data_IF_542058077727
#
_entry.id   IF_542058077727
#
_cell.length_a   1.000
_cell.length_b   1.000
_cell.length_c   1.000
_cell.angle_alpha   90.00
_cell.angle_beta   90.00
_cell.angle_gamma   90.00
#
_symmetry.space_group_name_H-M   'P 1'
#
loop_
_entity.id
_entity.type
_entity.pdbx_description
1 polymer ?
#
# COMPACT_ATOMS: atom_id res chain seq x y z
N UNK A 1 -23.87 -54.58 25.76
CA UNK A 1 -24.19 -54.62 25.07
C UNK A 1 -25.82 -54.85 24.56
N UNK A 2 -26.55 -53.94 24.24
CA UNK A 2 -28.00 -53.73 23.54
C UNK A 2 -28.49 -52.70 23.03
N UNK A 3 -28.09 -52.74 21.54
CA UNK A 3 -29.14 -52.11 20.64
C UNK A 3 -30.65 -52.32 20.96
N UNK A 4 -31.63 -51.50 20.50
CA UNK A 4 -32.40 -51.24 19.02
C UNK A 4 -33.90 -50.58 19.84
N UNK A 5 -33.97 -49.55 19.33
CA UNK A 5 -34.43 -48.91 18.23
C UNK A 5 -36.09 -49.26 18.58
N UNK A 6 -36.77 -47.74 18.37
CA UNK A 6 -38.01 -47.37 18.27
C UNK A 6 -37.72 -45.86 17.11
N UNK A 7 -38.30 -46.34 15.69
CA UNK A 7 -38.90 -46.47 14.97
C UNK A 7 -39.91 -45.57 14.67
N UNK A 8 -39.48 -44.60 13.48
CA UNK A 8 -40.23 -43.82 12.30
C UNK A 8 -41.74 -43.44 13.18
N UNK A 9 -42.35 -42.01 13.35
CA UNK A 9 -43.01 -41.52 13.04
C UNK A 9 -43.19 -40.52 11.96
N UNK A 10 -43.15 -41.10 10.33
CA UNK A 10 -44.01 -40.04 9.77
C UNK A 10 -44.22 -38.97 8.81
N UNK A 11 -43.21 -38.33 8.09
CA UNK A 11 -43.58 -37.52 7.21
C UNK A 11 -44.87 -36.96 7.13
N UNK A 12 -45.34 -36.05 7.31
CA UNK A 12 -46.74 -35.23 6.40
C UNK A 12 -46.31 -34.10 6.77
N UNK A 13 -45.08 -33.30 5.63
CA UNK A 13 -45.67 -31.58 5.20
C UNK A 13 -45.52 -31.81 4.07
N UNK A 14 -46.94 -31.27 3.45
CA UNK A 14 -47.22 -30.60 2.53
C UNK A 14 -47.15 -29.29 2.48
N UNK A 15 -45.47 -28.94 2.05
CA UNK A 15 -45.33 -28.25 1.19
C UNK A 15 -46.38 -27.20 -0.05
N UNK A 16 -47.05 -26.66 0.18
CA UNK A 16 -47.59 -25.84 -0.49
C UNK A 16 -47.19 -24.79 -1.33
N UNK A 17 -46.12 -25.33 -2.24
CA UNK A 17 -45.28 -24.67 -3.39
C UNK A 17 -46.26 -23.23 -4.12
N UNK A 18 -46.69 -22.04 -3.67
CA UNK A 18 -46.84 -21.27 -3.98
C UNK A 18 -45.68 -20.84 -5.60
N UNK A 19 -46.28 -21.20 -6.52
CA UNK A 19 -45.16 -20.93 -7.91
C UNK A 19 -46.25 -19.84 -8.71
N UNK A 20 -46.16 -18.79 -7.94
CA UNK A 20 -46.39 -17.59 -8.78
C UNK A 20 -44.90 -17.19 -9.43
N UNK A 21 -44.60 -17.11 -10.67
CA UNK A 21 -43.32 -16.74 -11.20
C UNK A 21 -43.31 -14.97 -11.31
N UNK A 22 -43.07 -14.64 -10.11
CA UNK A 22 -42.70 -13.01 -10.90
C UNK A 22 -41.61 -12.84 -11.60
N UNK A 23 -42.02 -12.30 -12.75
CA UNK A 23 -40.98 -11.79 -13.51
C UNK A 23 -39.84 -11.16 -13.07
N UNK A 24 -38.77 -11.93 -13.00
CA UNK A 24 -37.41 -11.42 -13.10
C UNK A 24 -37.36 -10.10 -13.87
N UNK A 25 -37.95 -9.13 -13.35
CA UNK A 25 -37.62 -7.48 -14.60
C UNK A 25 -36.32 -7.14 -14.08
N UNK A 26 -35.44 -7.93 -14.95
CA UNK A 26 -34.01 -7.16 -14.53
C UNK A 26 -33.88 -6.09 -15.12
N UNK A 27 -34.83 -5.03 -14.53
CA UNK A 27 -34.16 -3.26 -14.19
C UNK A 27 -32.80 -3.40 -14.08
N UNK A 28 -32.13 -3.62 -14.77
CA UNK A 28 -31.37 -2.84 -14.52
C UNK A 28 -30.96 -1.54 -14.09
N UNK A 29 -31.48 -1.71 -12.79
CA UNK A 29 -30.96 -0.35 -11.47
C UNK A 29 -29.24 -0.34 -11.87
N UNK A 30 -29.01 0.25 -12.23
CA UNK A 30 -27.51 0.63 -12.49
C UNK A 30 -27.41 1.62 -11.23
N UNK A 31 -26.88 0.61 -10.16
CA UNK A 31 -26.92 1.24 -8.87
C UNK A 31 -26.10 2.80 -8.86
N UNK A 32 -26.94 3.39 -8.51
CA UNK A 32 -26.72 5.00 -8.10
C UNK A 32 -25.32 5.10 -7.96
N UNK A 33 -23.99 4.97 -8.69
CA UNK A 33 -22.65 5.45 -8.23
C UNK A 33 -22.74 5.74 -7.24
N UNK A 34 -22.40 5.58 -6.06
CA UNK A 34 -21.98 6.79 -4.64
C UNK A 34 -20.92 7.84 -5.06
N UNK A 35 -21.05 8.17 -6.36
CA UNK A 35 -20.10 9.36 -7.31
C UNK A 35 -20.34 10.52 -5.52
N UNK A 36 -19.23 10.47 -5.15
CA UNK A 36 -19.44 12.08 -4.78
C UNK A 36 -19.99 13.15 -5.77
N UNK A 37 -20.79 13.93 -5.80
CA UNK A 37 -20.81 14.20 -6.69
C UNK A 37 -19.53 15.82 -7.16
N UNK A 38 -19.03 15.64 -6.63
CA UNK A 38 -17.76 16.67 -6.84
C UNK A 38 -18.08 17.93 -6.29
N UNK A 39 -17.18 18.87 -5.33
CA UNK A 39 -17.84 20.30 -5.25
C UNK A 39 -17.58 21.06 -6.21
N UNK A 40 -18.35 21.83 -6.68
CA UNK A 40 -18.19 22.90 -7.81
C UNK A 40 -17.28 23.83 -6.62
N UNK A 41 -16.02 23.85 -7.36
CA UNK A 41 -15.50 25.36 -6.53
C UNK A 41 -15.23 26.44 -8.01
N UNK A 42 -15.39 27.76 -7.56
CA UNK A 42 -15.13 28.39 -8.62
C UNK A 42 -14.03 29.04 -8.74
N UNK A 43 -13.72 28.55 -9.81
CA UNK A 43 -11.75 29.26 -10.59
C UNK A 43 -11.81 30.72 -10.63
N UNK A 44 -11.41 31.56 -10.22
CA UNK A 44 -11.06 33.05 -10.71
C UNK A 44 -10.96 32.83 -11.74
N UNK A 45 -9.79 32.32 -12.57
CA UNK A 45 -9.00 32.26 -13.52
C UNK A 45 -9.73 31.61 -14.74
N UNK A 46 -10.71 31.02 -14.51
CA UNK A 46 -11.70 30.23 -15.79
C UNK A 46 -12.16 30.67 -16.82
N UNK A 47 -12.29 32.17 -16.32
CA UNK A 47 -13.24 32.92 -17.92
C UNK A 47 -14.23 32.09 -18.32
N UNK A 48 -14.86 32.06 -19.55
CA UNK A 48 -15.98 31.57 -20.45
C UNK A 48 -15.70 30.33 -19.95
N UNK A 49 -14.64 29.40 -19.35
CA UNK A 49 -14.60 28.00 -19.40
C UNK A 49 -15.69 27.44 -18.52
N UNK A 50 -16.69 26.21 -18.86
CA UNK A 50 -17.63 25.85 -17.68
C UNK A 50 -17.12 25.46 -16.62
N UNK A 51 -17.48 25.94 -15.55
CA UNK A 51 -17.20 24.90 -14.22
C UNK A 51 -17.73 23.40 -13.90
N UNK A 52 -16.75 22.92 -14.05
CA UNK A 52 -17.03 21.26 -13.44
C UNK A 52 -17.11 21.09 -12.30
N UNK A 53 -17.84 19.91 -11.60
CA UNK A 53 -17.88 19.55 -10.48
C UNK A 53 -16.35 18.82 -10.45
N UNK A 54 -15.37 19.01 -8.96
CA UNK A 54 -14.08 18.46 -9.14
C UNK A 54 -14.27 17.25 -8.62
N UNK A 55 -14.64 15.94 -9.05
CA UNK A 55 -14.03 14.32 -8.69
C UNK A 55 -13.31 14.09 -10.42
N UNK A 56 -12.28 13.14 -9.27
CA UNK A 56 -11.43 12.12 -10.51
C UNK A 56 -12.25 11.41 -11.76
N UNK A 57 -11.94 11.87 -12.54
CA UNK A 57 -12.41 10.39 -13.86
C UNK A 57 -11.65 9.13 -12.85
N UNK A 58 -11.09 8.32 -12.05
CA UNK A 58 -10.61 7.50 -11.55
C UNK A 58 -11.94 7.06 -10.86
N UNK A 59 -13.03 7.69 -10.37
CA UNK A 59 -13.93 7.03 -9.85
C UNK A 59 -14.88 6.91 -10.80
N UNK A 60 -15.23 7.05 -11.98
CA UNK A 60 -16.17 6.71 -12.75
C UNK A 60 -16.44 4.98 -13.07
N UNK A 61 -17.20 4.58 -13.55
CA UNK A 61 -17.52 2.81 -13.43
C UNK A 61 -15.94 2.73 -14.88
N UNK A 62 -15.74 1.08 -14.33
CA UNK A 62 -14.63 0.59 -15.28
C UNK A 62 -15.28 0.49 -16.91
N UNK A 63 -16.45 0.73 -17.10
CA UNK A 63 -16.65 0.22 -18.69
C UNK A 63 -17.87 1.36 -18.79
N UNK A 64 -17.96 1.28 -20.47
CA UNK A 64 -19.43 1.94 -21.57
C UNK A 64 -18.59 3.34 -21.46
N UNK A 65 -17.43 3.77 -22.18
CA UNK A 65 -16.86 4.94 -22.09
C UNK A 65 -16.38 4.72 -23.94
N UNK A 66 -16.04 5.83 -24.51
CA UNK A 66 -15.70 5.76 -25.93
C UNK A 66 -14.31 5.61 -26.09
N UNK A 67 -13.90 5.97 -25.12
CA UNK A 67 -12.14 5.85 -24.37
C UNK A 67 -12.23 5.38 -23.75
N UNK A 68 -11.61 3.95 -23.44
CA UNK A 68 -11.95 3.14 -22.46
C UNK A 68 -10.98 3.09 -21.16
N UNK A 69 -9.82 3.95 -21.29
CA UNK A 69 -8.49 4.14 -20.65
C UNK A 69 -8.68 5.12 -20.08
N UNK A 70 -9.31 6.34 -20.53
CA UNK A 70 -9.27 7.65 -19.67
C UNK A 70 -10.67 7.74 -19.14
N UNK A 71 -11.25 6.81 -19.27
CA UNK A 71 -12.91 6.68 -19.17
C UNK A 71 -13.82 8.19 -19.55
N UNK A 72 -13.65 8.28 -20.49
CA UNK A 72 -14.49 9.81 -20.90
C UNK A 72 -15.05 9.08 -22.42
N UNK A 73 -16.08 10.33 -22.52
CA UNK A 73 -16.80 10.14 -24.01
C UNK A 73 -16.12 10.88 -24.71
N UNK A 74 -16.37 10.76 -26.36
CA UNK A 74 -16.06 11.82 -27.65
C UNK A 74 -16.78 13.19 -26.98
N UNK A 75 -16.76 14.14 -27.36
CA UNK A 75 -17.31 15.52 -27.10
C UNK A 75 -17.88 15.97 -25.28
N UNK A 76 -17.42 15.28 -24.38
CA UNK A 76 -17.50 15.46 -23.32
C UNK A 76 -16.48 16.65 -22.98
N UNK A 77 -17.38 18.04 -21.86
CA UNK A 77 -16.30 18.51 -22.16
C UNK A 77 -15.26 18.55 -20.13
N UNK A 78 -14.15 18.47 -20.60
CA UNK A 78 -12.97 18.72 -20.01
C UNK A 78 -13.01 19.24 -18.31
N UNK A 79 -12.62 18.99 -17.42
CA UNK A 79 -12.39 19.31 -16.14
C UNK A 79 -11.19 20.37 -16.37
N UNK A 80 -11.45 22.16 -15.78
CA UNK A 80 -10.15 22.77 -16.24
C UNK A 80 -8.76 22.33 -15.87
N UNK A 81 -8.73 21.27 -14.44
CA UNK A 81 -7.45 20.73 -13.95
C UNK A 81 -7.75 19.52 -14.09
N UNK A 82 -7.94 18.88 -15.25
CA UNK A 82 -8.19 17.59 -15.93
C UNK A 82 -6.63 16.62 -15.58
N UNK A 83 -5.29 17.26 -16.00
CA UNK A 83 -4.25 16.82 -15.52
C UNK A 83 -3.93 16.00 -14.20
N UNK A 84 -4.65 16.56 -13.32
CA UNK A 84 -5.09 16.40 -11.37
C UNK A 84 -6.30 15.33 -11.15
N UNK A 85 -7.11 15.83 -12.28
CA UNK A 85 -8.38 14.53 -12.57
C UNK A 85 -8.51 13.91 -12.87
N UNK A 86 -7.67 13.43 -14.04
CA UNK A 86 -7.55 12.02 -15.06
C UNK A 86 -7.76 11.12 -14.54
N UNK A 87 -7.60 9.66 -15.09
CA UNK A 87 -6.93 8.16 -14.62
C UNK A 87 -5.85 8.12 -14.51
N UNK A 88 -4.80 8.95 -15.22
CA UNK A 88 -3.34 9.28 -15.13
C UNK A 88 -2.94 10.13 -13.89
N UNK A 89 -3.69 11.05 -12.83
CA UNK A 89 -3.34 11.16 -12.02
C UNK A 89 -3.06 10.32 -10.59
N UNK A 90 -2.05 10.45 -9.55
CA UNK A 90 -2.00 9.53 -8.49
C UNK A 90 -3.39 9.19 -8.28
N UNK A 91 -3.52 7.44 -7.31
CA UNK A 91 -4.12 6.66 -7.28
C UNK A 91 -5.29 7.14 -6.45
N UNK A 92 -7.01 7.34 -6.52
CA UNK A 92 -7.36 7.83 -5.37
C UNK A 92 -7.67 6.72 -4.19
N UNK A 93 -7.75 7.12 -3.26
CA UNK A 93 -8.03 6.12 -1.74
C UNK A 93 -9.19 6.10 -1.02
N UNK A 94 -9.79 4.98 -0.84
CA UNK A 94 -10.80 5.60 0.01
C UNK A 94 -10.34 5.27 1.57
N UNK A 95 -9.29 5.21 2.09
CA UNK A 95 -8.90 4.69 2.94
C UNK A 95 -8.05 6.20 3.43
N UNK A 96 -8.63 6.79 4.90
CA UNK A 96 -7.98 7.60 5.21
C UNK A 96 -7.13 8.15 5.63
N UNK A 97 -6.42 9.19 5.19
CA UNK A 97 -5.22 9.80 5.34
C UNK A 97 -4.25 9.63 6.65
N UNK A 98 -4.73 10.36 7.30
CA UNK A 98 -4.51 10.73 8.68
C UNK A 98 -4.47 8.84 9.55
N UNK A 99 -5.19 7.90 9.12
CA UNK A 99 -5.11 6.57 9.96
C UNK A 99 -4.16 6.02 9.15
N UNK A 100 -3.63 6.06 7.86
CA UNK A 100 -2.72 5.07 7.14
C UNK A 100 -1.36 6.06 7.58
N UNK A 101 -1.11 6.91 7.95
CA UNK A 101 0.44 7.70 8.64
C UNK A 101 0.29 7.48 9.73
N UNK A 102 -0.72 7.56 10.88
CA UNK A 102 -0.56 6.73 11.85
C UNK A 102 -0.48 5.73 11.77
N UNK A 103 -0.78 4.97 11.32
CA UNK A 103 -0.56 3.27 10.69
C UNK A 103 1.06 2.98 10.74
N UNK A 104 1.67 3.71 9.88
CA UNK A 104 2.71 3.82 9.19
C UNK A 104 3.89 3.95 10.40
N UNK A 105 3.65 4.83 10.76
CA UNK A 105 4.16 5.82 11.97
C UNK A 105 4.75 4.69 12.93
N UNK A 106 3.49 4.73 13.62
CA UNK A 106 3.48 3.09 14.48
C UNK A 106 4.21 1.99 13.92
N UNK A 107 4.20 1.57 12.65
CA UNK A 107 4.68 0.32 12.30
C UNK A 107 6.12 0.84 12.28
N UNK A 108 7.01 1.81 11.65
CA UNK A 108 7.93 1.91 11.94
C UNK A 108 8.60 2.72 13.13
N UNK A 109 7.47 3.29 14.24
CA UNK A 109 7.85 3.01 15.25
C UNK A 109 8.80 2.09 16.25
N UNK A 110 7.79 0.72 16.04
CA UNK A 110 7.44 -0.22 16.76
C UNK A 110 9.26 -0.89 16.51
N UNK A 111 9.28 -1.16 15.52
CA UNK A 111 10.10 -1.74 14.69
C UNK A 111 11.71 -0.65 14.83
N UNK A 112 12.15 0.56 14.75
CA UNK A 112 12.88 1.16 15.47
C UNK A 112 13.07 1.04 16.64
N UNK A 113 12.17 1.13 17.54
CA UNK A 113 12.01 1.00 19.44
C UNK A 113 12.67 -0.47 19.67
N UNK A 114 12.24 -1.49 18.74
CA UNK A 114 12.95 -2.78 19.22
C UNK A 114 14.24 -2.45 18.67
N UNK A 115 14.76 -1.94 17.32
CA UNK A 115 15.91 -1.94 16.90
C UNK A 115 17.03 -1.11 17.89
N UNK A 116 16.46 0.09 18.42
CA UNK A 116 17.07 0.54 19.26
C UNK A 116 17.45 -0.24 20.59
N UNK A 117 16.72 -0.63 21.11
CA UNK A 117 16.53 -1.78 22.70
C UNK A 117 16.96 -2.81 22.10
N UNK A 118 17.38 -3.70 21.33
CA UNK A 118 18.61 -4.70 20.96
C UNK A 118 19.78 -3.82 20.33
N UNK A 119 20.35 -2.69 19.86
CA UNK A 119 21.40 -2.35 19.73
C UNK A 119 21.86 -1.79 21.43
N UNK A 120 21.12 -1.68 22.53
CA UNK A 120 21.39 -1.19 23.83
C UNK A 120 21.74 -2.04 24.63
N UNK A 121 21.29 -3.44 24.02
CA UNK A 121 21.15 -4.16 25.20
C UNK A 121 22.00 -5.76 24.50
N UNK A 122 22.79 -5.25 23.31
CA UNK A 122 23.46 -6.31 22.66
C UNK A 122 24.95 -6.87 23.25
N UNK A 123 24.96 -7.95 23.67
CA UNK A 123 26.18 -8.19 24.89
C UNK A 123 27.54 -7.79 23.71
N UNK A 124 28.25 -7.80 24.25
CA UNK A 124 29.99 -7.63 23.42
C UNK A 124 30.00 -8.96 22.95
N UNK A 125 30.81 -9.16 21.70
CA UNK A 125 31.21 -10.49 21.25
C UNK A 125 32.37 -11.01 22.72
N UNK A 126 31.57 -12.10 23.05
CA UNK A 126 33.19 -12.65 23.83
C UNK A 126 34.55 -13.44 23.12
N UNK A 127 34.07 -13.25 21.85
CA UNK A 127 35.63 -13.40 21.27
C UNK A 127 36.43 -12.78 20.94
N UNK A 128 37.48 -12.28 21.20
CA UNK A 128 38.76 -11.21 20.87
C UNK A 128 38.72 -10.88 19.26
N UNK A 129 38.42 -9.45 19.06
CA UNK A 129 38.42 -9.62 17.93
C UNK A 129 39.42 -9.95 17.17
N UNK A 130 39.69 -10.35 15.71
CA UNK A 130 40.67 -10.67 15.42
C UNK A 130 41.57 -9.97 14.94
N UNK A 131 43.01 -9.84 15.08
CA UNK A 131 43.93 -9.02 15.03
C UNK A 131 44.60 -9.35 13.68
N UNK A 132 46.11 -9.09 12.76
CA UNK A 132 46.32 -8.89 11.60
C UNK A 132 47.52 -8.02 11.69
N UNK A 133 48.83 -9.23 11.17
CA UNK A 133 50.42 -8.90 11.46
C UNK A 133 50.80 -7.53 10.17
N UNK A 134 51.51 -6.90 10.28
CA UNK A 134 52.14 -6.12 9.59
C UNK A 134 51.42 -4.86 9.46
N UNK A 135 51.17 -4.43 10.35
CA UNK A 135 50.57 -3.04 10.68
C UNK A 135 49.29 -3.02 10.09
N UNK A 136 48.46 -4.27 10.22
CA UNK A 136 47.17 -4.88 9.88
C UNK A 136 47.01 -4.74 7.73
N UNK A 137 47.94 -5.13 7.78
CA UNK A 137 48.35 -5.30 6.05
C UNK A 137 47.77 -4.59 5.58
N UNK A 138 48.77 -3.28 5.72
CA UNK A 138 48.11 -1.92 5.11
C UNK A 138 48.92 -2.21 3.70
N UNK A 139 49.90 -2.53 3.20
CA UNK A 139 51.04 -3.00 2.31
C UNK A 139 49.74 -3.84 1.03
N UNK A 140 49.03 -4.95 1.58
CA UNK A 140 48.00 -5.85 0.60
C UNK A 140 46.74 -4.99 0.77
N UNK A 141 46.13 -4.21 1.08
CA UNK A 141 45.79 -3.40 0.85
C UNK A 141 45.81 -2.30 0.28
N UNK A 142 46.87 -2.25 -0.48
CA UNK A 142 47.66 -1.02 -1.24
C UNK A 142 47.90 0.03 -1.21
N UNK A 143 47.89 -0.01 -0.01
CA UNK A 143 49.29 1.23 0.93
C UNK A 143 50.15 1.45 0.04
N UNK A 144 50.40 2.85 -0.37
CA UNK A 144 51.96 3.21 -0.46
C UNK A 144 52.80 4.54 -0.04
N UNK A 145 53.84 3.94 -0.07
CA UNK A 145 55.13 4.89 0.45
C UNK A 145 54.48 7.08 0.24
N UNK A 146 54.14 7.25 1.39
CA UNK A 146 53.83 8.90 1.30
C UNK A 146 52.23 8.94 1.49
N UNK A 147 51.33 7.79 1.89
CA UNK A 147 50.16 7.57 2.08
C UNK A 147 49.52 7.96 3.25
N UNK A 148 48.94 9.40 3.04
CA UNK A 148 48.39 10.00 4.17
C UNK A 148 47.27 9.05 5.50
N UNK A 149 46.66 8.24 4.87
CA UNK A 149 46.18 7.31 5.99
C UNK A 149 44.89 6.10 5.21
N UNK A 150 46.33 5.15 4.90
CA UNK A 150 46.34 4.06 4.64
C UNK A 150 44.84 2.98 5.20
N UNK A 151 44.59 2.42 4.52
CA UNK A 151 43.22 1.71 4.61
C UNK A 151 44.16 0.43 5.62
N UNK A 152 43.71 -0.06 6.51
CA UNK A 152 44.64 -1.70 7.22
C UNK A 152 43.57 -2.41 8.33
N UNK A 153 43.54 -3.36 8.27
CA UNK A 153 42.98 -4.16 9.34
C UNK A 153 42.90 -3.75 10.65
N UNK A 154 42.47 -4.20 11.57
CA UNK A 154 42.76 -4.12 13.04
C UNK A 154 44.37 -4.87 13.02
N UNK A 155 45.24 -4.10 13.86
CA UNK A 155 46.56 -4.44 14.83
C UNK A 155 46.59 -4.73 15.90
N UNK A 156 47.05 -5.71 16.36
CA UNK A 156 47.59 -6.66 17.40
C UNK A 156 48.23 -5.22 18.34
N UNK A 157 47.61 -5.08 20.03
CA UNK A 157 48.33 -4.51 20.98
C UNK A 157 49.68 -4.43 20.64
N UNK A 158 50.67 -5.53 20.59
CA UNK A 158 51.74 -6.05 20.37
C UNK A 158 52.67 -4.70 19.47
N UNK A 159 51.82 -4.72 18.18
CA UNK A 159 52.43 -4.04 17.07
C UNK A 159 52.75 -2.73 17.47
N UNK A 160 51.72 -2.29 18.07
CA UNK A 160 51.06 -0.85 18.02
C UNK A 160 52.13 -0.23 18.88
N UNK A 161 53.33 -0.58 19.98
CA UNK A 161 54.25 -0.14 20.64
C UNK A 161 55.33 0.05 20.00
N UNK A 162 55.86 -0.27 18.77
CA UNK A 162 56.92 0.07 18.25
C UNK A 162 56.84 1.22 16.60
#
# INVERSE_FOLDING_TARGET
>A
MSLRAATQRAFNMRALVSTKRQPIMMTSVRPQSTLNTGELVEDPQIGDYPNLPRYSAQARGPHGWWDPQDKRNFGETLHEEDEIMGVWAPDLHEYSPRKALAQLAFFFGVVGAVAGLVYKTYPESPAAKRTYPYDGLKEEFGAREGDIRPRGARVGNAEEEE
#
